data_IF_975123697452
#
_entry.id   IF_975123697452
#
_cell.length_a   1.000
_cell.length_b   1.000
_cell.length_c   1.000
_cell.angle_alpha   90.00
_cell.angle_beta   90.00
_cell.angle_gamma   90.00
#
_symmetry.space_group_name_H-M   'P 1'
#
loop_
_entity.id
_entity.type
_entity.pdbx_description
1 polymer ?
#
# COMPACT_ATOMS: atom_id res chain seq x y z
N UNK A 1 76.95 -40.86 11.32
CA UNK A 1 77.18 -40.53 9.81
C UNK A 1 76.63 -40.86 9.26
N UNK A 2 76.13 -39.71 8.19
CA UNK A 2 75.31 -39.79 7.18
C UNK A 2 74.17 -38.21 6.84
N UNK A 3 74.18 -37.52 6.66
CA UNK A 3 73.91 -36.63 5.69
C UNK A 3 72.11 -36.20 6.35
N UNK A 4 72.16 -35.25 5.92
CA UNK A 4 72.34 -34.13 5.23
C UNK A 4 71.66 -33.11 4.58
N UNK A 5 70.07 -33.10 4.70
CA UNK A 5 69.23 -32.99 3.53
C UNK A 5 68.83 -31.54 3.38
N UNK A 6 68.68 -30.78 2.51
CA UNK A 6 69.23 -29.48 2.28
C UNK A 6 67.42 -28.40 2.26
N UNK A 7 67.76 -27.81 2.79
CA UNK A 7 66.63 -26.36 2.81
C UNK A 7 67.01 -26.09 2.02
N UNK A 8 66.03 -25.89 0.64
CA UNK A 8 65.91 -24.73 -0.77
C UNK A 8 64.85 -24.08 -0.51
N UNK A 9 64.90 -23.26 0.65
CA UNK A 9 63.84 -21.78 0.34
C UNK A 9 64.64 -21.11 -0.96
N UNK A 10 63.30 -20.77 -1.50
CA UNK A 10 64.03 -19.38 -2.50
C UNK A 10 64.89 -18.50 -2.52
N UNK A 11 66.15 -18.82 -2.92
CA UNK A 11 66.79 -17.85 -2.45
C UNK A 11 66.93 -16.52 -3.40
N UNK A 12 66.33 -15.20 -2.37
CA UNK A 12 66.19 -13.95 -2.72
C UNK A 12 67.62 -13.48 -3.63
N UNK A 13 67.40 -13.35 -4.80
CA UNK A 13 68.75 -13.13 -5.96
C UNK A 13 68.57 -11.30 -5.57
N UNK A 14 69.59 -10.59 -5.22
CA UNK A 14 69.08 -9.62 -5.59
C UNK A 14 69.81 -9.06 -6.93
N UNK A 15 69.42 -8.50 -7.56
CA UNK A 15 69.49 -7.71 -9.11
C UNK A 15 68.50 -8.81 -10.14
N UNK A 16 67.64 -9.38 -10.19
CA UNK A 16 66.97 -9.60 -11.20
C UNK A 16 66.58 -8.55 -11.65
N UNK A 17 66.62 -7.94 -12.64
CA UNK A 17 65.34 -6.69 -12.97
C UNK A 17 64.13 -6.77 -13.25
N UNK A 18 63.09 -6.70 -12.46
CA UNK A 18 61.48 -6.96 -12.77
C UNK A 18 61.29 -6.60 -14.13
N UNK A 19 60.64 -7.61 -14.99
CA UNK A 19 60.57 -7.64 -16.17
C UNK A 19 59.96 -6.52 -16.99
N UNK A 20 59.96 -5.50 -17.71
CA UNK A 20 59.63 -4.46 -18.37
C UNK A 20 57.58 -4.02 -18.40
N UNK A 21 57.02 -5.09 -18.51
CA UNK A 21 55.71 -5.51 -18.34
C UNK A 21 55.45 -5.25 -16.89
N UNK A 22 56.07 -5.86 -15.86
CA UNK A 22 55.41 -5.63 -14.45
C UNK A 22 56.11 -3.81 -14.23
N UNK A 23 56.60 -3.65 -14.59
CA UNK A 23 57.57 -1.89 -13.98
C UNK A 23 56.62 -1.34 -14.67
N UNK A 24 55.97 -0.92 -15.88
CA UNK A 24 55.00 -0.85 -16.82
C UNK A 24 53.69 -0.77 -16.05
N UNK A 25 52.77 -2.06 -15.68
CA UNK A 25 51.82 -2.07 -14.80
C UNK A 25 51.86 -1.47 -13.72
N UNK A 26 52.79 -1.79 -12.87
CA UNK A 26 53.27 -0.57 -11.66
C UNK A 26 52.97 0.72 -11.79
N UNK A 27 53.64 0.99 -13.07
CA UNK A 27 53.89 2.67 -13.02
C UNK A 27 52.32 3.05 -13.58
N UNK A 28 51.47 2.27 -14.06
CA UNK A 28 50.21 2.93 -14.73
C UNK A 28 49.20 2.57 -13.80
N UNK A 29 49.21 1.94 -12.85
CA UNK A 29 48.11 1.46 -11.59
C UNK A 29 47.63 2.70 -11.27
N UNK A 30 48.08 3.24 -10.60
CA UNK A 30 48.05 4.15 -9.64
C UNK A 30 47.42 5.40 -11.09
N UNK A 31 47.40 5.66 -12.41
CA UNK A 31 46.91 6.39 -13.29
C UNK A 31 45.14 5.69 -13.41
N UNK A 32 45.34 4.50 -13.13
CA UNK A 32 43.90 3.89 -13.60
C UNK A 32 42.78 3.98 -12.43
N UNK A 33 43.78 3.65 -11.41
CA UNK A 33 43.02 4.31 -9.79
C UNK A 33 42.58 5.79 -9.70
N UNK A 34 42.94 6.43 -10.44
CA UNK A 34 42.62 7.77 -10.27
C UNK A 34 41.17 7.74 -11.58
N UNK A 35 41.39 7.21 -12.73
CA UNK A 35 40.61 7.66 -13.51
C UNK A 35 38.86 6.30 -12.43
N UNK A 36 39.13 5.84 -12.27
CA UNK A 36 37.95 4.98 -11.56
C UNK A 36 37.54 5.37 -10.10
N UNK A 37 38.45 6.42 -9.76
CA UNK A 37 37.59 7.60 -8.92
C UNK A 37 37.20 8.45 -8.86
N UNK A 38 37.53 8.48 -10.45
CA UNK A 38 36.62 10.09 -11.05
C UNK A 38 35.43 9.68 -11.67
N UNK A 39 35.40 8.03 -12.12
CA UNK A 39 34.19 7.52 -12.93
C UNK A 39 33.11 7.30 -11.38
N UNK A 40 33.82 6.55 -10.31
CA UNK A 40 32.64 6.21 -9.32
C UNK A 40 32.38 7.87 -8.70
N UNK A 41 33.27 8.83 -8.57
CA UNK A 41 32.20 10.11 -8.20
C UNK A 41 31.50 10.64 -9.44
N UNK A 42 31.43 10.72 -10.58
CA UNK A 42 30.64 11.13 -11.14
C UNK A 42 29.03 9.77 -10.86
N UNK A 43 29.52 8.59 -11.15
CA UNK A 43 28.27 7.63 -10.60
C UNK A 43 27.85 8.49 -8.99
N UNK A 44 28.54 8.18 -8.35
CA UNK A 44 27.59 9.13 -7.04
C UNK A 44 27.34 10.39 -7.09
N UNK A 45 27.73 11.65 -7.77
CA UNK A 45 26.89 12.48 -8.41
C UNK A 45 25.21 12.51 -8.74
N UNK A 46 25.81 11.26 -9.87
CA UNK A 46 24.20 10.83 -10.51
C UNK A 46 23.30 10.56 -9.51
N UNK A 47 23.68 9.34 -8.56
CA UNK A 47 22.58 9.23 -7.85
C UNK A 47 22.45 9.96 -6.44
N UNK A 48 23.13 11.59 -6.38
CA UNK A 48 22.80 12.38 -5.62
C UNK A 48 21.60 13.82 -6.36
N UNK A 49 21.79 13.42 -7.47
CA UNK A 49 20.41 14.29 -9.05
C UNK A 49 19.51 13.33 -8.61
N UNK A 50 19.60 11.91 -9.10
CA UNK A 50 18.30 11.15 -8.95
C UNK A 50 17.84 11.31 -7.01
N UNK A 51 18.57 11.32 -6.51
CA UNK A 51 17.82 11.51 -5.25
C UNK A 51 17.16 13.02 -5.06
N UNK A 52 17.86 14.01 -5.47
CA UNK A 52 17.11 15.40 -5.79
C UNK A 52 15.59 15.47 -6.26
N UNK A 53 15.98 14.56 -7.49
CA UNK A 53 14.88 14.72 -8.67
C UNK A 53 13.70 13.99 -8.04
N UNK A 54 13.83 12.76 -6.96
CA UNK A 54 12.96 12.14 -6.17
C UNK A 54 12.34 12.77 -4.97
N UNK A 55 13.87 13.86 -4.74
CA UNK A 55 12.80 14.30 -3.42
C UNK A 55 11.50 14.98 -3.69
N UNK A 56 12.12 15.93 -4.63
CA UNK A 56 11.33 16.58 -5.50
C UNK A 56 10.25 16.52 -5.78
N UNK A 57 10.00 15.20 -6.59
CA UNK A 57 8.92 14.69 -6.82
C UNK A 57 8.33 14.06 -6.14
N UNK A 58 8.34 14.29 -4.64
CA UNK A 58 7.92 13.11 -3.71
C UNK A 58 7.37 14.54 -3.25
N UNK A 59 8.32 15.52 -2.53
CA UNK A 59 7.72 16.68 -2.01
C UNK A 59 6.34 17.38 -2.69
N UNK A 60 6.75 17.51 -4.04
CA UNK A 60 5.57 18.26 -4.65
C UNK A 60 4.16 17.35 -5.03
N UNK A 61 4.70 16.14 -4.68
CA UNK A 61 3.41 15.35 -4.86
C UNK A 61 2.49 15.10 -3.61
N UNK A 62 3.21 15.20 -1.71
CA UNK A 62 2.79 15.54 -1.11
C UNK A 62 2.25 16.97 -0.52
N UNK A 63 2.46 18.17 -1.10
CA UNK A 63 2.31 18.85 -1.28
C UNK A 63 0.56 18.88 -2.24
N UNK A 64 0.62 18.46 -3.36
CA UNK A 64 -0.70 17.88 -4.17
C UNK A 64 -1.47 17.39 -2.99
N UNK A 65 -0.88 16.22 -2.50
CA UNK A 65 -2.41 15.39 -1.54
C UNK A 65 -2.60 16.48 -0.67
N UNK A 66 -2.14 17.27 0.09
CA UNK A 66 -2.54 18.09 1.02
C UNK A 66 -3.20 19.04 0.59
N UNK A 67 -3.40 19.38 -0.91
CA UNK A 67 -4.38 20.33 -1.56
C UNK A 67 -5.57 19.34 -1.59
N UNK A 68 -5.69 18.26 -1.73
CA UNK A 68 -6.72 17.56 -2.45
C UNK A 68 -7.50 16.93 -0.90
N UNK A 69 -7.00 16.93 -0.10
CA UNK A 69 -7.67 17.06 1.41
C UNK A 69 -8.16 18.51 2.10
N UNK A 70 -7.51 19.52 1.39
CA UNK A 70 -8.46 21.04 1.61
C UNK A 70 -9.90 20.45 1.07
N UNK A 71 -9.49 20.00 -0.48
CA UNK A 71 -10.90 20.23 -1.03
C UNK A 71 -11.85 18.84 -0.62
N UNK A 72 -11.53 17.77 0.13
CA UNK A 72 -12.25 16.96 1.28
C UNK A 72 -13.27 18.00 2.08
N UNK A 73 -12.00 18.81 2.94
CA UNK A 73 -12.60 19.50 4.09
C UNK A 73 -13.80 20.43 3.55
N UNK A 74 -13.88 21.18 2.30
CA UNK A 74 -14.58 22.22 1.45
C UNK A 74 -16.22 21.54 1.74
N UNK A 75 -16.61 20.33 1.11
CA UNK A 75 -17.41 19.12 0.63
C UNK A 75 -17.74 18.68 2.10
N UNK A 76 -16.95 18.64 3.16
CA UNK A 76 -17.57 18.31 4.63
C UNK A 76 -18.15 19.77 5.23
N UNK A 77 -17.90 20.64 5.27
CA UNK A 77 -18.48 21.75 5.78
C UNK A 77 -19.80 22.13 4.47
N UNK A 78 -19.71 21.62 3.11
CA UNK A 78 -20.71 22.08 2.40
C UNK A 78 -21.91 20.86 2.90
N UNK A 79 -21.62 19.32 3.62
CA UNK A 79 -22.52 19.24 4.05
C UNK A 79 -22.87 19.38 5.17
N UNK A 80 -22.45 19.82 6.34
CA UNK A 80 -22.80 19.96 7.82
C UNK A 80 -23.99 21.37 7.10
N UNK A 81 -23.86 22.43 6.20
CA UNK A 81 -24.60 22.79 5.71
C UNK A 81 -25.72 22.82 5.06
N UNK A 82 -25.48 21.39 4.45
CA UNK A 82 -26.53 20.67 3.58
C UNK A 82 -27.56 20.47 4.94
N UNK A 83 -27.18 20.05 5.56
CA UNK A 83 -27.71 19.46 6.92
C UNK A 83 -28.76 20.35 7.29
N UNK A 84 -27.84 21.48 7.43
CA UNK A 84 -29.18 23.01 7.96
C UNK A 84 -29.80 23.30 7.16
N UNK A 85 -29.59 23.17 5.91
CA UNK A 85 -30.54 23.35 4.62
C UNK A 85 -31.81 22.15 4.56
N UNK A 86 -31.42 21.17 4.87
CA UNK A 86 -32.22 19.72 4.75
C UNK A 86 -33.23 20.16 5.99
N UNK A 87 -32.88 20.24 7.29
CA UNK A 87 -33.78 20.24 8.17
C UNK A 87 -34.65 21.52 8.20
N UNK A 88 -34.05 22.61 7.32
CA UNK A 88 -35.48 24.03 7.21
C UNK A 88 -35.63 23.47 5.67
N UNK A 89 -35.87 22.63 5.09
CA UNK A 89 -36.89 22.31 3.59
C UNK A 89 -37.43 21.17 4.54
N UNK A 90 -36.92 20.16 5.45
CA UNK A 90 -37.51 19.15 6.66
C UNK A 90 -38.71 20.02 6.87
N UNK A 91 -38.86 20.78 7.86
CA UNK A 91 -39.51 21.83 8.76
C UNK A 91 -40.21 22.81 7.60
N UNK A 92 -40.03 23.16 6.19
CA UNK A 92 -40.99 23.58 5.76
C UNK A 92 -41.94 22.81 4.90
N UNK A 93 -41.82 21.12 4.80
CA UNK A 93 -42.35 20.11 4.19
C UNK A 93 -43.73 19.94 5.71
N UNK A 94 -43.01 19.38 6.73
CA UNK A 94 -43.72 19.96 7.31
C UNK A 94 -44.96 20.61 7.61
N UNK A 95 -44.46 22.06 7.73
CA UNK A 95 -45.43 23.13 7.61
C UNK A 95 -46.76 23.06 6.50
N UNK A 96 -46.10 22.25 5.52
CA UNK A 96 -47.19 22.53 4.42
C UNK A 96 -48.38 21.36 4.86
N UNK A 97 -47.40 20.31 4.72
CA UNK A 97 -48.66 18.89 5.37
C UNK A 97 -49.61 19.15 6.47
N UNK A 98 -48.82 19.80 7.45
CA UNK A 98 -49.58 19.59 8.52
C UNK A 98 -50.54 21.04 8.75
N UNK A 99 -50.50 21.63 7.31
CA UNK A 99 -51.68 22.99 7.26
C UNK A 99 -51.46 24.03 7.90
N UNK A 100 -50.20 23.96 9.17
CA UNK A 100 -49.52 25.06 10.22
C UNK A 100 -48.93 26.31 9.60
N UNK A 101 -50.09 27.49 9.46
CA UNK A 101 -49.79 29.02 9.32
C UNK A 101 -48.58 28.96 9.58
N UNK A 102 -47.46 29.82 9.15
CA UNK A 102 -46.26 30.14 10.09
C UNK A 102 -46.54 31.10 11.31
N UNK A 103 -46.61 30.24 12.31
CA UNK A 103 -46.44 31.06 13.68
C UNK A 103 -45.54 32.15 13.96
N UNK A 104 -45.72 33.31 13.71
CA UNK A 104 -44.69 34.54 14.06
C UNK A 104 -45.08 35.18 12.26
N UNK A 105 -46.17 36.04 12.35
CA UNK A 105 -45.75 37.36 11.02
C UNK A 105 -45.08 38.67 12.63
N UNK A 106 -43.98 38.45 11.94
CA UNK A 106 -42.95 39.27 13.34
C UNK A 106 -43.46 41.25 13.35
N UNK A 107 -44.11 41.17 13.20
CA UNK A 107 -45.09 42.80 13.18
C UNK A 107 -46.16 43.13 13.96
N UNK A 108 -46.88 42.26 14.37
CA UNK A 108 -48.36 42.09 14.62
C UNK A 108 -48.68 41.71 16.38
N UNK A 109 -47.96 42.14 17.14
CA UNK A 109 -48.10 41.87 18.78
C UNK A 109 -50.04 42.70 19.47
N UNK A 110 -50.59 41.33 18.88
CA UNK A 110 -51.58 42.31 19.49
C UNK A 110 -52.46 41.67 21.13
N UNK A 111 -52.34 42.35 21.37
CA UNK A 111 -52.75 41.93 23.30
C UNK A 111 -54.38 41.54 23.13
N UNK A 112 -55.08 41.56 22.63
CA UNK A 112 -56.38 40.95 22.11
C UNK A 112 -56.40 38.81 21.85
N UNK A 113 -54.92 38.40 21.51
CA UNK A 113 -54.83 36.64 21.22
C UNK A 113 -54.14 36.66 22.69
N UNK A 114 -54.16 37.55 23.52
CA UNK A 114 -53.86 36.90 24.79
C UNK A 114 -54.65 36.60 26.21
N UNK A 115 -55.85 37.77 25.86
CA UNK A 115 -57.42 37.12 26.35
C UNK A 115 -57.87 35.84 25.64
N UNK A 116 -58.02 35.73 24.68
CA UNK A 116 -58.01 34.23 23.79
C UNK A 116 -57.34 32.98 24.35
N UNK A 117 -56.66 33.05 24.98
CA UNK A 117 -55.78 31.95 25.24
C UNK A 117 -56.28 31.57 26.99
N UNK A 118 -57.14 32.18 27.48
CA UNK A 118 -57.67 31.96 29.11
C UNK A 118 -58.77 31.30 29.02
N UNK A 119 -59.65 31.33 27.82
CA UNK A 119 -61.13 31.22 28.09
C UNK A 119 -61.30 29.81 27.20
N UNK A 120 -60.92 29.26 26.07
CA UNK A 120 -61.26 27.61 25.99
C UNK A 120 -59.96 27.23 25.54
N UNK A 121 -59.66 26.08 26.15
CA UNK A 121 -59.60 24.70 25.50
C UNK A 121 -59.23 23.40 26.44
N UNK A 122 -59.47 22.86 27.25
CA UNK A 122 -59.13 21.61 27.24
C UNK A 122 -58.03 20.77 26.66
N UNK A 123 -56.92 20.28 26.66
CA UNK A 123 -56.08 20.26 26.12
C UNK A 123 -56.33 18.70 25.29
N UNK A 124 -57.15 18.88 24.21
CA UNK A 124 -57.37 17.08 23.27
C UNK A 124 -56.55 16.64 22.81
N UNK A 125 -55.70 15.76 23.50
CA UNK A 125 -54.93 14.72 23.24
C UNK A 125 -54.93 14.71 21.81
N UNK A 126 -54.35 15.52 21.20
CA UNK A 126 -54.38 14.89 19.64
C UNK A 126 -53.76 13.67 19.01
N UNK A 127 -54.12 13.20 18.36
CA UNK A 127 -53.58 11.68 17.39
C UNK A 127 -52.60 11.82 16.88
N UNK A 128 -52.12 12.74 16.36
CA UNK A 128 -51.02 13.58 15.43
C UNK A 128 -49.54 13.13 15.73
N UNK A 129 -49.46 13.22 17.13
CA UNK A 129 -47.90 12.77 17.91
C UNK A 129 -47.99 11.28 17.52
N UNK A 130 -49.10 10.01 17.95
CA UNK A 130 -49.52 8.96 16.96
C UNK A 130 -49.53 8.24 15.94
N UNK A 131 -49.81 9.35 15.17
CA UNK A 131 -50.01 8.82 13.76
C UNK A 131 -48.45 9.47 13.21
N UNK A 132 -47.85 10.00 13.60
CA UNK A 132 -46.24 10.79 13.33
C UNK A 132 -45.43 9.77 13.59
N UNK A 133 -45.49 8.99 14.92
CA UNK A 133 -44.73 8.19 15.70
C UNK A 133 -45.00 6.79 14.78
N UNK A 134 -46.17 6.35 14.19
CA UNK A 134 -46.11 5.22 13.56
C UNK A 134 -45.88 5.29 12.11
N UNK A 135 -46.00 6.57 11.59
CA UNK A 135 -45.63 6.85 9.84
C UNK A 135 -44.04 7.10 10.78
N UNK A 136 -43.31 7.24 11.36
CA UNK A 136 -41.61 6.68 12.22
C UNK A 136 -41.20 5.29 12.15
N UNK A 137 -41.96 4.65 12.49
CA UNK A 137 -42.07 3.16 13.22
C UNK A 137 -42.05 2.26 11.83
N UNK A 138 -42.56 2.65 11.06
CA UNK A 138 -43.24 1.69 9.80
C UNK A 138 -42.54 2.12 8.62
N UNK A 139 -42.79 3.80 8.48
CA UNK A 139 -42.13 4.67 7.20
C UNK A 139 -40.44 4.55 7.19
N UNK A 140 -39.70 4.65 8.22
CA UNK A 140 -38.19 4.39 8.18
C UNK A 140 -37.95 3.14 7.55
N UNK A 141 -38.53 1.99 8.12
CA UNK A 141 -37.57 0.65 7.79
C UNK A 141 -38.20 0.70 6.25
N UNK A 142 -39.26 1.43 5.79
CA UNK A 142 -39.73 0.88 4.20
C UNK A 142 -39.31 1.78 3.49
N UNK A 143 -38.38 2.80 4.02
CA UNK A 143 -37.95 3.69 3.25
C UNK A 143 -36.25 3.77 3.12
N UNK A 144 -35.84 3.01 3.88
CA UNK A 144 -34.59 2.22 3.99
C UNK A 144 -34.04 1.07 3.32
N UNK A 145 -35.56 0.28 3.37
CA UNK A 145 -35.97 -1.39 2.90
C UNK A 145 -35.33 -0.52 0.99
N UNK A 146 -36.19 0.33 0.63
CA UNK A 146 -36.05 1.20 -0.76
C UNK A 146 -34.59 1.65 -0.85
N UNK A 147 -34.22 2.73 -0.24
CA UNK A 147 -33.20 3.06 -0.51
C UNK A 147 -31.79 1.94 -0.59
N UNK A 148 -31.90 1.03 0.34
CA UNK A 148 -30.60 0.31 0.22
C UNK A 148 -30.93 -0.43 -1.21
N UNK A 149 -32.15 -1.05 -1.89
CA UNK A 149 -32.24 -1.62 -2.89
C UNK A 149 -31.53 -0.77 -3.98
N UNK A 150 -31.50 0.71 -3.85
CA UNK A 150 -31.19 1.76 -5.08
C UNK A 150 -29.73 1.83 -4.77
N UNK A 151 -28.96 2.25 -3.85
CA UNK A 151 -27.84 2.07 -3.15
C UNK A 151 -26.78 0.68 -3.82
N UNK A 152 -27.51 -0.30 -3.09
CA UNK A 152 -26.46 -1.37 -3.38
C UNK A 152 -26.04 -1.96 -4.56
N UNK A 153 -26.38 -1.22 -5.51
CA UNK A 153 -25.76 -1.79 -7.25
C UNK A 153 -25.09 -0.93 -7.44
N UNK A 154 -24.70 0.58 -6.33
CA UNK A 154 -23.24 1.11 -6.96
C UNK A 154 -22.50 0.51 -5.51
N UNK A 155 -23.03 0.28 -4.57
CA UNK A 155 -21.98 -0.18 -3.87
C UNK A 155 -21.21 -2.13 -3.84
N UNK A 156 -21.98 -2.45 -4.72
CA UNK A 156 -21.35 -3.58 -5.77
C UNK A 156 -20.50 -3.93 -6.24
N UNK A 157 -20.41 -2.54 -7.02
CA UNK A 157 -19.54 -2.12 -8.34
C UNK A 157 -18.44 -1.41 -7.09
N UNK A 158 -18.46 -0.62 -6.18
CA UNK A 158 -17.37 0.09 -5.39
C UNK A 158 -16.34 -0.98 -4.93
N UNK A 159 -17.70 -2.18 -4.14
CA UNK A 159 -16.78 -3.50 -3.69
C UNK A 159 -16.09 -4.02 -4.47
N UNK A 160 -16.60 -4.48 -5.83
CA UNK A 160 -15.85 -4.96 -6.87
C UNK A 160 -15.17 -4.22 -7.64
N UNK A 161 -14.71 -3.33 -7.57
CA UNK A 161 -13.95 -2.38 -7.82
C UNK A 161 -12.86 -2.77 -6.94
N UNK A 162 -13.09 -2.42 -5.60
CA UNK A 162 -11.60 -2.51 -4.81
C UNK A 162 -11.55 -3.99 -5.17
N UNK A 163 -12.35 -5.03 -4.89
CA UNK A 163 -11.66 -6.56 -5.10
C UNK A 163 -10.88 -6.92 -6.42
N UNK A 164 -11.43 -5.93 -7.31
CA UNK A 164 -10.15 -5.63 -8.46
C UNK A 164 -9.44 -5.27 -8.74
N UNK A 165 -9.08 -4.19 -7.51
CA UNK A 165 -8.03 -3.53 -7.66
C UNK A 165 -7.25 -4.40 -7.03
N UNK A 166 -7.42 -5.21 -6.13
CA UNK A 166 -6.65 -6.12 -5.68
C UNK A 166 -6.10 -7.18 -6.09
N UNK A 167 -7.26 -7.79 -7.26
CA UNK A 167 -7.03 -8.81 -8.23
C UNK A 167 -5.98 -8.99 -9.25
N UNK A 168 -5.78 -7.14 -9.72
CA UNK A 168 -4.83 -6.89 -11.14
C UNK A 168 -3.60 -6.56 -10.49
N UNK A 169 -2.90 -6.36 -9.19
CA UNK A 169 -1.73 -6.98 -9.02
C UNK A 169 -1.13 -8.13 -8.09
N UNK A 170 -2.29 -9.52 -8.15
CA UNK A 170 -2.24 -10.48 -7.85
C UNK A 170 -2.02 -11.58 -9.22
N UNK A 171 -2.54 -10.60 -10.41
CA UNK A 171 -2.60 -11.56 -11.95
C UNK A 171 -1.33 -11.29 -13.08
N UNK A 172 -0.36 -11.04 -12.21
CA UNK A 172 1.34 -11.50 -12.60
C UNK A 172 2.22 -11.95 -11.57
N UNK A 173 1.46 -13.03 -10.49
CA UNK A 173 2.24 -13.49 -9.39
C UNK A 173 2.47 -14.77 -10.52
N UNK A 174 3.73 -14.33 -11.29
CA UNK A 174 4.16 -15.65 -11.95
C UNK A 174 4.61 -16.51 -11.05
N UNK A 175 3.84 -18.22 -10.73
CA UNK A 175 4.00 -18.98 -9.86
C UNK A 175 5.48 -19.30 -9.44
N UNK A 176 6.33 -19.58 -10.66
CA UNK A 176 7.63 -19.62 -10.73
C UNK A 176 8.50 -18.62 -10.14
N UNK A 177 8.21 -17.40 -9.64
CA UNK A 177 9.03 -16.31 -9.16
C UNK A 177 8.59 -16.29 -7.09
N UNK A 178 7.58 -16.85 -6.93
CA UNK A 178 6.78 -16.52 -5.50
C UNK A 178 8.56 -17.69 -4.23
N UNK A 179 8.67 -16.47 -3.42
CA UNK A 179 9.65 -17.53 -2.16
C UNK A 179 8.74 -18.12 -1.10
N UNK A 180 9.48 -19.36 -0.79
CA UNK A 180 8.64 -20.10 0.30
C UNK A 180 8.96 -20.32 1.46
N UNK A 181 8.32 -19.96 2.06
CA UNK A 181 8.64 -19.94 3.39
C UNK A 181 8.41 -20.91 4.46
N UNK A 182 8.89 -21.77 5.31
CA UNK A 182 9.04 -22.79 6.37
C UNK A 182 8.50 -22.09 7.53
N UNK A 183 7.24 -21.88 8.35
CA UNK A 183 6.83 -21.79 9.55
C UNK A 183 7.95 -22.43 10.81
N UNK A 184 9.02 -21.40 11.99
CA UNK A 184 9.54 -22.21 12.68
C UNK A 184 9.05 -22.22 14.04
N UNK A 185 7.71 -21.76 14.21
CA UNK A 185 6.58 -21.41 15.35
C UNK A 185 5.53 -21.71 15.02
N UNK A 186 4.86 -21.89 16.10
CA UNK A 186 3.20 -21.98 15.96
C UNK A 186 3.04 -20.24 16.53
N UNK A 187 2.64 -20.43 15.04
CA UNK A 187 1.29 -18.82 15.67
C UNK A 187 0.34 -18.59 15.55
N UNK A 188 -0.92 -17.89 16.05
CA UNK A 188 -2.41 -18.23 16.36
C UNK A 188 -2.62 -16.69 15.90
N UNK A 189 -3.60 -16.32 15.01
CA UNK A 189 -3.92 -15.37 14.33
C UNK A 189 -4.66 -14.93 15.54
N UNK A 190 -4.85 -13.51 15.80
CA UNK A 190 -6.02 -12.55 16.77
C UNK A 190 -6.84 -12.05 15.92
N UNK A 191 -6.29 -11.39 14.62
CA UNK A 191 -7.55 -10.94 13.80
C UNK A 191 -7.40 -11.60 12.34
N UNK A 192 -8.68 -11.66 12.24
CA UNK A 192 -9.28 -12.50 10.68
C UNK A 192 -8.52 -11.76 9.74
N UNK A 193 -7.66 -11.02 9.48
CA UNK A 193 -6.71 -10.34 8.73
C UNK A 193 -5.64 -10.96 8.70
N UNK A 194 -5.29 -12.04 9.86
CA UNK A 194 -3.43 -12.92 10.17
C UNK A 194 -3.79 -14.59 10.01
N UNK A 195 -2.80 -15.12 9.75
CA UNK A 195 -2.78 -16.40 8.94
C UNK A 195 -2.36 -17.10 9.92
N UNK A 196 -2.84 -17.93 10.44
CA UNK A 196 -2.50 -19.20 11.71
C UNK A 196 -1.51 -19.80 11.03
N UNK A 197 -0.33 -20.57 11.54
CA UNK A 197 1.04 -20.78 11.28
C UNK A 197 0.60 -21.97 12.40
N UNK A 198 1.33 -23.47 11.99
CA UNK A 198 2.10 -24.13 12.92
C UNK A 198 3.59 -24.21 11.99
N UNK A 199 3.82 -24.43 13.12
CA UNK A 199 5.84 -25.09 12.77
C UNK A 199 5.95 -26.09 11.83
N UNK A 200 6.72 -25.77 10.95
CA UNK A 200 6.68 -26.55 9.96
C UNK A 200 5.80 -26.91 8.77
N UNK A 201 4.89 -25.48 8.66
CA UNK A 201 3.79 -25.27 7.44
C UNK A 201 4.98 -24.54 6.19
N UNK A 202 4.44 -24.80 5.30
CA UNK A 202 5.04 -24.13 3.95
C UNK A 202 3.89 -23.14 3.45
N UNK A 203 4.45 -21.74 3.67
CA UNK A 203 3.73 -20.98 3.12
C UNK A 203 4.25 -20.00 2.19
N UNK A 204 3.47 -19.94 1.05
CA UNK A 204 3.71 -19.00 -0.07
C UNK A 204 3.89 -17.29 0.16
N UNK A 205 5.03 -16.96 0.07
CA UNK A 205 4.90 -15.27 0.71
C UNK A 205 4.51 -14.49 -0.95
N UNK A 206 3.40 -13.47 -0.44
CA UNK A 206 3.12 -12.83 -1.76
C UNK A 206 3.79 -11.45 -1.53
N UNK A 207 3.52 -10.86 -0.47
CA UNK A 207 4.28 -9.49 -0.61
C UNK A 207 4.74 -9.38 0.90
N UNK A 208 5.81 -8.84 0.84
CA UNK A 208 6.40 -8.52 1.62
C UNK A 208 6.46 -7.23 2.68
N UNK A 209 5.76 -6.19 1.19
CA UNK A 209 5.47 -4.82 1.86
C UNK A 209 4.51 -4.66 2.41
N UNK A 210 4.05 -3.31 3.32
CA UNK A 210 3.21 -2.81 3.99
C UNK A 210 2.44 -2.46 3.03
N UNK A 211 1.35 -2.69 3.10
CA UNK A 211 -0.14 -2.40 1.99
C UNK A 211 -0.47 -0.76 2.31
N UNK A 212 -0.13 -0.40 3.21
CA UNK A 212 -0.58 1.48 3.80
C UNK A 212 0.98 2.32 3.38
N UNK A 213 1.95 1.58 3.28
CA UNK A 213 3.36 2.58 3.10
C UNK A 213 4.12 2.30 2.25
N UNK A 214 4.13 0.89 1.55
CA UNK A 214 4.86 0.45 0.27
C UNK A 214 6.11 -0.05 0.81
N UNK A 215 6.50 0.18 2.07
CA UNK A 215 8.17 -0.38 2.45
C UNK A 215 8.12 -1.49 3.45
N UNK A 216 9.65 -2.01 3.22
CA UNK A 216 9.48 -3.27 3.85
C UNK A 216 9.06 -3.84 5.49
N UNK A 217 7.75 -4.80 5.49
CA UNK A 217 7.28 -4.38 6.98
C UNK A 217 7.70 -5.90 7.49
N UNK A 218 7.72 -5.95 8.54
CA UNK A 218 8.28 -7.12 9.67
C UNK A 218 6.72 -8.29 9.29
N UNK A 219 5.58 -7.92 8.78
CA UNK A 219 4.34 -8.34 8.34
C UNK A 219 4.23 -8.88 7.14
N UNK A 220 4.52 -9.72 6.68
CA UNK A 220 4.40 -10.51 5.32
C UNK A 220 3.39 -11.08 5.20
N UNK A 221 2.45 -11.03 3.93
CA UNK A 221 1.24 -11.64 3.30
C UNK A 221 1.58 -12.85 2.93
N UNK A 222 1.16 -14.04 2.54
CA UNK A 222 1.52 -14.57 2.03
C UNK A 222 -0.14 -16.26 2.69
N UNK A 223 0.29 -17.57 1.48
CA UNK A 223 -0.98 -18.66 1.30
C UNK A 223 -0.50 -19.86 1.37
N UNK A 224 -1.30 -20.27 2.93
CA UNK A 224 -0.88 -21.84 3.05
C UNK A 224 -1.44 -22.74 1.83
N UNK A 225 -1.02 -23.96 1.97
CA UNK A 225 -1.72 -24.99 1.14
C UNK A 225 -3.08 -25.13 1.08
N UNK A 226 -3.77 -24.40 2.02
CA UNK A 226 -5.29 -25.07 2.14
C UNK A 226 -5.66 -23.48 1.44
N UNK A 227 -5.39 -22.75 0.51
CA UNK A 227 -5.83 -21.50 0.23
C UNK A 227 -6.32 -19.99 1.03
N UNK A 228 -5.77 -20.60 2.44
CA UNK A 228 -6.14 -19.34 3.64
C UNK A 228 -4.78 -18.44 3.13
N UNK A 229 -5.14 -17.28 3.24
CA UNK A 229 -4.16 -16.09 3.07
C UNK A 229 -4.66 -15.20 4.47
N UNK A 230 -3.72 -14.64 4.57
CA UNK A 230 -3.71 -13.82 6.11
C UNK A 230 -1.68 -13.00 6.27
N UNK A 231 -1.86 -11.96 7.20
CA UNK A 231 -0.84 -11.23 7.31
C UNK A 231 -0.16 -12.59 8.40
N UNK A 232 1.41 -12.76 8.38
CA UNK A 232 1.85 -12.97 9.30
C UNK A 232 3.14 -12.59 10.04
N UNK A 233 3.57 -12.75 10.53
CA UNK A 233 4.93 -11.70 11.08
C UNK A 233 6.93 -12.96 10.70
N UNK A 234 7.72 -11.86 10.25
CA UNK A 234 8.49 -12.49 9.33
C UNK A 234 9.99 -13.26 10.23
N UNK A 235 9.70 -13.04 11.59
CA UNK A 235 10.54 -13.72 12.38
C UNK A 235 10.09 -15.28 12.86
N UNK A 236 8.62 -15.36 12.23
CA UNK A 236 8.00 -16.86 12.87
C UNK A 236 8.39 -17.75 11.51
N UNK A 237 9.01 -17.25 10.42
CA UNK A 237 9.40 -18.43 9.47
C UNK A 237 10.85 -18.08 9.06
N UNK A 238 11.20 -19.20 8.40
CA UNK A 238 12.72 -19.00 7.88
C UNK A 238 12.54 -19.52 6.07
N UNK A 239 13.20 -18.63 5.22
CA UNK A 239 13.08 -18.91 3.38
C UNK A 239 13.73 -20.18 2.90
N UNK A 240 12.78 -20.98 2.48
CA UNK A 240 13.21 -22.30 2.10
C UNK A 240 13.89 -22.22 0.46
N UNK A 241 12.95 -21.68 -0.30
CA UNK A 241 13.44 -21.27 -1.69
C UNK A 241 12.83 -19.74 -1.67
N UNK A 242 14.72 -19.46 -1.98
CA UNK A 242 14.39 -18.01 -2.65
C UNK A 242 14.20 -18.30 -4.09
N UNK A 243 13.90 -18.32 -5.07
CA UNK A 243 13.56 -18.13 -6.37
C UNK A 243 15.16 -17.74 -6.90
N UNK A 244 15.42 -18.72 -7.99
CA UNK A 244 16.60 -18.65 -9.22
C UNK A 244 16.53 -16.98 -9.20
N UNK A 245 17.13 -16.24 -8.62
CA UNK A 245 17.55 -15.11 -9.28
C UNK A 245 18.22 -15.46 -10.89
N UNK A 246 17.62 -15.31 -11.69
CA UNK A 246 18.06 -15.23 -13.14
C UNK A 246 19.14 -15.92 -13.74
N UNK A 247 18.73 -17.57 -13.58
CA UNK A 247 20.01 -18.28 -14.07
C UNK A 247 19.93 -18.32 -15.86
N UNK A 248 19.24 -17.06 -16.37
CA UNK A 248 18.90 -17.14 -17.91
C UNK A 248 20.37 -16.30 -18.55
N UNK A 249 20.73 -15.46 -17.30
CA UNK A 249 22.46 -14.77 -17.87
C UNK A 249 23.20 -15.65 -17.89
N UNK A 250 23.77 -16.61 -16.47
CA UNK A 250 24.79 -17.55 -16.45
C UNK A 250 24.48 -18.55 -18.02
N UNK A 251 23.08 -19.62 -18.44
CA UNK A 251 23.14 -20.08 -19.51
C UNK A 251 23.43 -19.31 -21.03
N UNK A 252 23.30 -18.19 -21.02
CA UNK A 252 23.44 -17.34 -21.98
C UNK A 252 25.29 -16.85 -22.28
N UNK A 253 26.13 -16.72 -20.91
CA UNK A 253 27.31 -16.75 -21.08
C UNK A 253 27.65 -17.99 -21.25
N UNK A 254 27.52 -18.74 -20.75
CA UNK A 254 27.67 -20.45 -21.29
C UNK A 254 28.13 -20.67 -22.71
N UNK A 255 26.72 -20.47 -23.21
CA UNK A 255 26.30 -20.97 -24.90
C UNK A 255 27.40 -19.59 -25.87
N UNK A 256 27.32 -18.43 -25.13
CA UNK A 256 28.25 -17.59 -25.80
C UNK A 256 29.44 -18.53 -26.41
N UNK A 257 30.08 -18.65 -24.68
CA UNK A 257 31.84 -18.92 -24.54
C UNK A 257 31.88 -20.22 -25.22
N UNK A 258 31.10 -21.05 -25.48
CA UNK A 258 31.23 -22.42 -25.76
C UNK A 258 30.90 -22.34 -27.44
N UNK A 259 30.25 -21.25 -28.31
CA UNK A 259 30.42 -20.73 -29.61
C UNK A 259 31.95 -19.78 -30.08
N UNK A 260 32.16 -19.05 -29.04
CA UNK A 260 33.28 -18.45 -29.14
C UNK A 260 34.84 -19.24 -29.53
N UNK A 261 34.63 -20.46 -28.56
CA UNK A 261 35.69 -21.44 -28.44
C UNK A 261 35.90 -22.07 -29.78
N UNK A 262 34.47 -22.61 -30.42
CA UNK A 262 34.24 -23.34 -31.83
C UNK A 262 34.48 -22.48 -32.96
N UNK A 263 34.65 -21.28 -32.77
CA UNK A 263 35.34 -20.37 -33.87
C UNK A 263 36.23 -19.97 -34.13
N UNK A 264 36.89 -20.28 -32.80
CA UNK A 264 38.75 -20.31 -32.74
C UNK A 264 39.27 -21.48 -33.29
N UNK A 265 38.57 -22.46 -33.06
CA UNK A 265 38.83 -23.73 -33.70
C UNK A 265 38.94 -23.99 -35.59
N UNK A 266 38.08 -23.10 -35.72
CA UNK A 266 38.00 -23.11 -37.66
C UNK A 266 38.85 -22.24 -38.34
N UNK A 267 40.38 -21.30 -37.29
CA UNK A 267 40.82 -20.29 -38.00
C UNK A 267 42.07 -21.07 -37.68
N UNK A 268 42.57 -21.88 -37.51
CA UNK A 268 44.17 -22.60 -37.80
C UNK A 268 43.95 -23.75 -38.93
#
# INVERSE_FOLDING_TARGET
MGYGMNRFGPMNRPGEDMPLTQRMEMGTRPAFEVVENIVGSFGGFAQMLESTFMATHSSFMAMMGVAEQLGYLRNYLGQVFSVFALYRLVKRFIQKITGRAPAVKPMEINVSEFYQFDQTSKPKMSRKPFIVFMLMVVGLPYLMHKLIHVISNNQKRLQEQQLQQQQQQAATIDPSKLEFARAMYDFTAESPMELSLKKGDIVAIITKLDPVTNAASQWWKGRLRDGTMGMFPANYVEIIQKAPKDSNEVKAIKEADDAMKAIEETKN
#
